data_IF_037088568072
#
_entry.id   IF_037088568072
#
_cell.length_a   1.000
_cell.length_b   1.000
_cell.length_c   1.000
_cell.angle_alpha   90.00
_cell.angle_beta   90.00
_cell.angle_gamma   90.00
#
_symmetry.space_group_name_H-M   'P 1'
#
loop_
_entity.id
_entity.type
_entity.pdbx_description
1 polymer ?
#
# COMPACT_ATOMS: atom_id res chain seq x y z
N UNK A 1 1.00 51.47 -23.67
CA UNK A 1 1.85 49.89 -22.68
C UNK A 1 0.81 49.96 -21.53
N UNK A 2 -0.08 49.04 -21.20
CA UNK A 2 -0.23 48.49 -20.75
C UNK A 2 -1.39 47.50 -21.11
N UNK A 3 -0.57 46.18 -20.76
CA UNK A 3 -0.37 44.31 -21.32
C UNK A 3 -1.87 44.10 -20.72
N UNK A 4 -2.89 43.54 -21.27
CA UNK A 4 -3.24 42.01 -21.12
C UNK A 4 -4.13 41.87 -19.97
N UNK A 5 -5.22 41.66 -19.82
CA UNK A 5 -6.85 40.83 -19.74
C UNK A 5 -6.30 38.89 -19.25
N UNK A 6 -6.24 38.60 -18.07
CA UNK A 6 -7.10 37.56 -17.62
C UNK A 6 -6.78 36.23 -17.76
N UNK A 7 -6.38 34.82 -17.23
CA UNK A 7 -6.93 34.02 -16.62
C UNK A 7 -6.46 32.93 -18.31
N UNK A 8 -6.39 31.46 -18.12
CA UNK A 8 -6.94 30.24 -16.95
C UNK A 8 -6.88 29.48 -17.69
N UNK A 9 -5.54 28.32 -17.07
CA UNK A 9 -6.14 26.40 -17.07
C UNK A 9 -5.15 25.80 -16.23
N UNK A 10 -5.91 26.12 -14.62
CA UNK A 10 -6.16 24.44 -14.52
C UNK A 10 -5.61 23.43 -14.29
N UNK A 11 -4.31 23.64 -13.44
CA UNK A 11 -4.07 22.41 -12.84
C UNK A 11 -5.14 22.04 -11.79
N UNK A 12 -5.90 21.37 -12.00
CA UNK A 12 -6.69 20.44 -10.35
C UNK A 12 -5.39 19.97 -10.11
N UNK A 13 -4.75 20.23 -8.82
CA UNK A 13 -4.00 19.23 -8.07
C UNK A 13 -5.05 19.25 -6.80
N UNK A 14 -5.77 17.98 -6.74
CA UNK A 14 -6.84 17.45 -6.37
C UNK A 14 -5.89 16.63 -5.14
N UNK A 15 -5.26 17.03 -4.10
CA UNK A 15 -4.72 16.22 -2.56
C UNK A 15 -5.56 16.50 -2.04
N UNK A 16 -6.83 16.10 -1.50
CA UNK A 16 -7.13 16.70 -0.66
C UNK A 16 -7.16 15.86 1.08
N UNK A 17 -5.90 16.22 1.29
CA UNK A 17 -5.33 15.35 2.66
C UNK A 17 -4.20 16.55 3.92
N UNK A 18 -5.01 17.61 3.57
CA UNK A 18 -4.58 18.16 4.78
C UNK A 18 -5.90 19.03 5.36
N UNK A 19 -6.69 18.03 6.31
CA UNK A 19 -7.16 18.33 7.31
C UNK A 19 -6.99 19.50 8.75
N UNK A 20 -7.54 20.90 8.54
CA UNK A 20 -6.99 21.75 9.46
C UNK A 20 -6.36 21.13 10.95
N UNK A 21 -5.16 20.80 11.02
CA UNK A 21 -4.95 20.17 12.62
C UNK A 21 -4.89 21.26 13.43
N UNK A 22 -5.81 22.26 14.20
CA UNK A 22 -5.53 23.35 15.14
C UNK A 22 -4.50 22.95 16.40
N UNK A 23 -3.75 21.77 16.25
CA UNK A 23 -2.59 21.39 17.13
C UNK A 23 -1.33 21.12 16.83
N UNK A 24 -0.30 22.01 15.97
CA UNK A 24 0.77 21.97 15.89
C UNK A 24 1.56 21.34 16.31
N UNK A 25 1.50 20.85 18.02
CA UNK A 25 2.36 19.76 18.63
C UNK A 25 1.87 18.47 18.99
N UNK A 26 0.38 18.13 18.01
CA UNK A 26 0.18 16.66 18.13
C UNK A 26 0.55 15.87 16.96
N UNK A 27 1.37 16.59 15.94
CA UNK A 27 2.16 15.71 15.09
C UNK A 27 3.03 14.68 14.89
N UNK A 28 2.35 13.74 15.73
CA UNK A 28 3.41 12.83 16.57
C UNK A 28 3.52 11.78 14.96
N UNK A 29 4.92 12.12 14.30
CA UNK A 29 4.99 11.56 13.50
C UNK A 29 5.27 9.53 14.12
N UNK A 30 4.51 9.11 14.49
CA UNK A 30 4.47 7.69 14.30
C UNK A 30 5.50 6.78 12.97
N UNK A 31 6.62 7.24 13.07
CA UNK A 31 7.29 5.89 12.37
C UNK A 31 7.09 4.84 12.69
N UNK A 32 6.25 4.00 11.91
CA UNK A 32 6.01 3.19 12.56
C UNK A 32 7.24 2.06 11.83
N UNK A 33 7.63 1.83 13.07
CA UNK A 33 9.18 0.91 12.58
C UNK A 33 8.65 0.17 11.89
N UNK A 34 9.37 -0.19 10.49
CA UNK A 34 9.82 -0.91 9.76
C UNK A 34 9.76 -2.26 9.77
N UNK A 35 8.61 -3.04 9.64
CA UNK A 35 8.44 -4.52 10.02
C UNK A 35 9.47 -5.13 9.37
N UNK A 36 10.36 -5.36 9.59
CA UNK A 36 11.17 -6.19 8.87
C UNK A 36 10.29 -7.32 7.72
N UNK A 37 10.30 -6.68 6.70
CA UNK A 37 9.81 -6.93 5.54
C UNK A 37 10.34 -8.58 4.88
N UNK A 38 11.20 -9.38 5.52
CA UNK A 38 11.51 -10.34 5.46
C UNK A 38 11.24 -11.36 5.82
N UNK A 39 10.13 -11.21 6.37
CA UNK A 39 8.87 -12.63 6.90
C UNK A 39 7.72 -12.15 6.32
N UNK A 40 7.47 -11.17 5.48
CA UNK A 40 5.90 -11.72 4.40
C UNK A 40 6.33 -12.27 3.15
N UNK A 41 5.86 -13.09 3.04
CA UNK A 41 5.81 -14.20 1.97
C UNK A 41 5.04 -14.68 1.18
N UNK A 42 5.28 -14.80 -0.09
CA UNK A 42 4.31 -15.18 -1.06
C UNK A 42 4.41 -16.73 -1.26
N UNK A 43 3.28 -17.80 -0.35
CA UNK A 43 3.42 -19.17 -0.25
C UNK A 43 2.65 -19.53 -1.52
N UNK A 44 1.86 -19.06 -1.73
CA UNK A 44 1.01 -19.77 -3.27
C UNK A 44 0.30 -18.61 -4.02
N UNK A 45 0.12 -18.63 -5.64
CA UNK A 45 -0.99 -18.04 -5.82
C UNK A 45 -2.12 -19.07 -6.70
N UNK A 46 -3.41 -19.03 -6.41
CA UNK A 46 -4.61 -19.91 -6.20
C UNK A 46 -5.60 -18.44 -7.25
N UNK A 47 -6.60 -19.58 -7.71
CA UNK A 47 -7.33 -18.60 -8.39
C UNK A 47 -7.05 -18.49 -10.31
N UNK A 48 -6.92 -19.34 -10.75
CA UNK A 48 -6.39 -18.98 -12.15
C UNK A 48 -7.68 -18.43 -12.73
N UNK A 49 -7.49 -17.08 -14.31
CA UNK A 49 -8.48 -16.63 -14.54
C UNK A 49 -9.08 -15.50 -13.97
N UNK A 50 -10.63 -15.83 -13.69
CA UNK A 50 -11.24 -14.67 -13.33
C UNK A 50 -11.05 -14.18 -12.32
N UNK A 51 -10.46 -14.72 -11.24
CA UNK A 51 -10.07 -13.87 -9.77
C UNK A 51 -8.87 -14.62 -9.21
N UNK A 52 -7.45 -14.23 -9.40
CA UNK A 52 -6.52 -14.57 -9.15
C UNK A 52 -6.16 -14.25 -7.58
N UNK A 53 -5.89 -15.02 -6.81
CA UNK A 53 -5.99 -14.87 -4.77
C UNK A 53 -4.47 -15.23 -4.97
N UNK A 54 -4.18 -14.58 -3.33
CA UNK A 54 -1.90 -14.74 -3.29
C UNK A 54 -2.56 -15.27 -1.93
N UNK A 55 -1.73 -16.23 -1.63
CA UNK A 55 -1.78 -17.13 -0.26
C UNK A 55 -0.08 -16.30 0.27
N UNK A 56 -0.38 -15.23 1.31
CA UNK A 56 0.73 -14.48 1.64
C UNK A 56 0.93 -14.61 3.27
N UNK A 57 1.88 -15.63 3.54
CA UNK A 57 2.16 -16.44 4.71
C UNK A 57 1.07 -17.06 5.27
N UNK A 58 0.16 -16.63 5.77
CA UNK A 58 -0.79 -17.47 5.90
C UNK A 58 -2.66 -17.67 5.56
N UNK A 59 -2.65 -16.25 5.04
CA UNK A 59 -3.60 -15.33 4.65
C UNK A 59 -3.88 -15.38 3.11
N UNK A 60 -4.93 -15.75 2.09
CA UNK A 60 -5.43 -15.46 1.35
C UNK A 60 -6.03 -13.84 0.85
N UNK A 61 -5.38 -13.43 -0.33
CA UNK A 61 -6.16 -12.16 -0.30
C UNK A 61 -6.19 -12.01 -2.02
N UNK A 62 -6.99 -11.37 -2.28
CA UNK A 62 -7.28 -10.89 -3.65
C UNK A 62 -6.85 -9.70 -3.81
N UNK A 63 -7.13 -8.89 -5.07
CA UNK A 63 -6.30 -7.75 -5.52
C UNK A 63 -7.60 -6.37 -4.98
N UNK A 64 -7.34 -5.62 -4.30
CA UNK A 64 -8.35 -4.80 -3.23
C UNK A 64 -8.34 -5.39 -1.89
N UNK A 65 -8.22 -6.46 -2.02
CA UNK A 65 -8.55 -6.51 -0.51
C UNK A 65 -7.33 -6.69 0.67
N UNK A 66 -7.62 -6.38 2.09
CA UNK A 66 -6.92 -6.09 3.14
C UNK A 66 -6.96 -6.88 4.14
N UNK A 67 -5.55 -7.61 4.67
CA UNK A 67 -5.91 -8.69 6.06
C UNK A 67 -5.11 -8.07 6.73
N UNK A 68 -4.23 -8.65 7.89
CA UNK A 68 -4.17 -8.79 9.33
C UNK A 68 -2.54 -10.07 9.08
N UNK A 69 -1.75 -10.02 8.30
CA UNK A 69 -0.91 -10.60 8.80
C UNK A 69 -0.13 -10.87 9.99
N UNK A 70 0.18 -11.97 10.73
CA UNK A 70 0.96 -12.25 11.61
C UNK A 70 2.43 -12.21 11.32
N UNK A 71 3.54 -11.93 11.60
CA UNK A 71 4.58 -11.33 11.09
C UNK A 71 5.57 -11.20 12.34
N UNK A 72 6.57 -11.95 13.01
CA UNK A 72 7.46 -12.16 13.53
C UNK A 72 6.64 -11.51 15.16
N UNK A 73 5.45 -12.76 15.28
CA UNK A 73 4.72 -12.31 16.51
C UNK A 73 3.87 -10.53 17.14
N UNK A 74 4.01 -10.53 15.56
CA UNK A 74 3.15 -8.84 15.64
C UNK A 74 1.86 -8.96 14.87
N UNK A 75 1.13 -8.49 14.50
CA UNK A 75 0.17 -8.39 13.49
C UNK A 75 0.42 -7.21 12.91
N UNK A 76 0.51 -6.99 11.63
CA UNK A 76 0.91 -6.22 10.30
C UNK A 76 -0.73 -6.44 9.80
N UNK A 77 -0.93 -5.13 9.04
CA UNK A 77 -2.02 -5.01 8.18
C UNK A 77 -1.44 -4.69 6.65
N UNK A 78 -2.22 -4.98 5.72
CA UNK A 78 -1.47 -5.23 4.39
C UNK A 78 -2.45 -5.14 3.45
N UNK A 79 -2.70 -4.30 2.47
CA UNK A 79 -3.39 -4.20 1.47
C UNK A 79 -2.97 -4.94 0.16
N UNK A 80 -3.48 -5.55 -0.64
CA UNK A 80 -3.02 -6.12 -2.14
C UNK A 80 -3.53 -5.40 -3.20
N UNK A 81 -2.88 -4.64 -3.40
CA UNK A 81 -3.17 -3.63 -4.68
C UNK A 81 -3.33 -4.67 -5.91
N UNK A 82 -2.60 -5.38 -6.41
CA UNK A 82 -2.29 -5.99 -7.61
C UNK A 82 -2.14 -7.55 -7.20
N UNK A 83 -2.97 -8.50 -7.98
CA UNK A 83 -2.36 -10.08 -7.85
C UNK A 83 -2.03 -10.41 -9.41
N UNK A 84 -0.87 -10.53 -10.03
CA UNK A 84 -0.32 -10.97 -11.01
C UNK A 84 -0.30 -12.38 -11.01
N UNK A 85 0.44 -13.00 -12.16
CA UNK A 85 0.31 -14.24 -12.28
C UNK A 85 1.51 -14.98 -11.71
N UNK A 86 2.52 -14.37 -11.44
CA UNK A 86 3.86 -14.77 -10.69
C UNK A 86 4.21 -13.80 -9.81
N UNK A 87 3.53 -12.78 -9.62
CA UNK A 87 4.10 -12.15 -8.54
C UNK A 87 2.55 -11.48 -7.52
N UNK A 88 3.03 -10.34 -6.81
CA UNK A 88 1.89 -9.86 -6.05
C UNK A 88 2.55 -8.57 -5.45
N UNK A 89 1.70 -7.43 -5.91
CA UNK A 89 1.69 -6.18 -5.09
C UNK A 89 1.45 -6.25 -4.01
N UNK A 90 1.61 -5.88 -3.11
CA UNK A 90 1.32 -4.99 -1.38
C UNK A 90 1.97 -4.20 -0.56
N UNK A 91 0.57 -2.95 -0.20
CA UNK A 91 1.23 -2.23 0.57
C UNK A 91 1.29 -2.48 1.78
N UNK A 92 2.08 -2.70 2.75
CA UNK A 92 2.15 -2.77 4.34
C UNK A 92 2.17 -1.52 4.62
N UNK A 93 1.17 -1.46 6.12
CA UNK A 93 1.11 -0.94 6.81
C UNK A 93 2.48 0.04 7.52
N UNK A 94 2.82 0.83 7.28
CA UNK A 94 4.31 1.91 7.71
C UNK A 94 5.30 1.64 6.82
N UNK A 95 4.96 0.84 5.44
CA UNK A 95 6.33 1.20 4.38
C UNK A 95 5.56 2.39 3.57
N UNK A 96 6.19 2.83 3.31
CA UNK A 96 6.24 4.25 2.50
C UNK A 96 6.00 3.87 0.41
N UNK A 97 6.62 2.34 0.48
CA UNK A 97 6.61 2.18 -1.01
C UNK A 97 5.97 0.61 -1.15
N UNK A 98 4.90 0.38 -2.27
CA UNK A 98 4.07 -1.06 -1.98
C UNK A 98 5.41 -1.97 -2.36
N UNK A 99 5.23 -3.37 -1.94
CA UNK A 99 5.93 -4.18 -1.91
C UNK A 99 5.73 -5.39 -2.98
N UNK A 100 6.72 -5.52 -3.84
CA UNK A 100 6.32 -6.81 -5.00
C UNK A 100 6.88 -8.13 -4.46
N UNK A 101 5.88 -9.37 -3.83
CA UNK A 101 6.04 -10.44 -3.89
C UNK A 101 6.22 -11.70 -4.35
N UNK A 102 7.45 -12.28 -5.13
CA UNK A 102 7.59 -13.51 -5.78
C UNK A 102 7.52 -14.70 -5.49
N UNK A 103 6.90 -15.64 -6.22
CA UNK A 103 6.79 -17.42 -5.70
C UNK A 103 8.21 -17.85 -6.14
N UNK A 104 9.09 -17.94 -5.18
CA UNK A 104 10.17 -19.08 -5.16
C UNK A 104 11.42 -18.28 -4.64
N UNK A 105 11.06 -16.85 -4.07
CA UNK A 105 12.60 -15.97 -4.27
C UNK A 105 12.56 -16.67 -1.97
N UNK A 106 13.63 -16.97 -1.82
CA UNK A 106 13.81 -16.90 -0.13
C UNK A 106 14.43 -16.16 0.61
#
# INVERSE_FOLDING_TARGET
MTGTSAQLEKEKKADPASNGSLFPWLAANARAKPVPATEIRLKGLTGRGKRPMALINNETLAAGDTARLEVAGKFVRVQCLEVRTTSVLLKVEGEEEPRELKLGMP
#
